data_IF_431473738088
#
_entry.id   IF_431473738088
#
_cell.length_a   1.000
_cell.length_b   1.000
_cell.length_c   1.000
_cell.angle_alpha   90.00
_cell.angle_beta   90.00
_cell.angle_gamma   90.00
#
_symmetry.space_group_name_H-M   'P 1'
#
loop_
_entity.id
_entity.type
_entity.pdbx_description
1 polymer ?
#
# COMPACT_ATOMS: atom_id res chain seq x y z
N UNK A 1 12.46 2.14 -0.09
CA UNK A 1 11.01 2.61 -1.13
C UNK A 1 11.70 3.32 -2.85
N UNK A 2 11.12 3.70 -3.46
CA UNK A 2 11.67 3.87 -4.94
C UNK A 2 12.63 5.30 -4.80
N UNK A 3 12.53 6.05 -3.74
CA UNK A 3 13.63 7.27 -3.94
C UNK A 3 15.24 6.40 -3.12
N UNK A 4 14.72 5.73 -2.16
CA UNK A 4 16.12 5.10 -1.76
C UNK A 4 16.68 4.16 -2.81
N UNK A 5 15.56 3.24 -3.68
CA UNK A 5 15.97 2.29 -4.48
C UNK A 5 16.94 2.82 -5.97
N UNK A 6 16.94 4.45 -5.80
CA UNK A 6 17.33 5.51 -7.24
C UNK A 6 18.75 6.25 -6.31
N UNK A 7 18.65 5.85 -5.13
CA UNK A 7 19.74 7.29 -4.04
C UNK A 7 19.24 8.44 -4.29
N UNK A 8 18.45 8.63 -4.18
CA UNK A 8 17.66 10.64 -3.88
C UNK A 8 17.36 10.59 -2.49
N UNK A 9 17.43 9.55 -1.88
CA UNK A 9 17.06 9.94 -0.38
C UNK A 9 17.13 11.46 0.34
N UNK A 10 18.55 11.95 -0.07
CA UNK A 10 19.63 12.98 0.42
C UNK A 10 18.84 14.42 -0.45
N UNK A 11 18.22 13.74 -1.83
CA UNK A 11 17.54 14.98 -2.70
C UNK A 11 16.02 15.46 -2.56
N UNK A 12 15.70 14.65 -1.35
CA UNK A 12 13.93 14.74 -0.52
C UNK A 12 14.14 15.62 0.59
N UNK A 13 13.61 17.05 0.01
CA UNK A 13 13.50 17.73 1.64
C UNK A 13 12.35 17.72 2.28
N UNK A 14 11.05 16.69 1.84
CA UNK A 14 9.97 16.10 1.96
C UNK A 14 9.55 14.72 2.41
N UNK A 15 10.41 14.11 3.15
CA UNK A 15 9.66 12.42 2.82
C UNK A 15 8.22 12.27 3.96
N UNK A 16 6.86 12.40 3.37
CA UNK A 16 5.77 12.00 3.78
C UNK A 16 5.74 10.32 4.25
N UNK A 17 4.93 9.69 5.00
CA UNK A 17 4.20 8.35 5.05
C UNK A 17 3.48 8.01 5.45
N UNK A 18 2.56 7.01 5.49
CA UNK A 18 1.70 6.70 6.11
C UNK A 18 1.78 5.37 7.33
N UNK A 19 1.32 5.19 8.39
CA UNK A 19 1.76 3.96 9.46
C UNK A 19 0.27 2.96 9.27
N UNK A 20 -0.56 3.23 8.03
CA UNK A 20 -1.52 2.74 8.00
C UNK A 20 -1.63 2.03 7.02
N UNK A 21 -0.53 1.61 6.55
CA UNK A 21 -0.36 0.78 5.28
C UNK A 21 0.53 -0.44 5.35
N UNK A 22 1.77 -0.48 5.07
CA UNK A 22 2.58 -1.85 5.45
C UNK A 22 3.00 -1.94 6.92
N UNK A 23 2.95 -0.68 7.66
CA UNK A 23 3.01 -0.75 9.61
C UNK A 23 1.88 -1.46 10.13
N UNK A 24 0.58 -1.69 9.45
CA UNK A 24 -0.20 -2.32 9.90
C UNK A 24 -0.98 -1.36 11.15
N UNK A 25 -0.46 0.16 11.26
CA UNK A 25 -1.11 0.78 12.46
C UNK A 25 -2.58 1.38 11.74
N UNK A 26 -1.85 3.11 11.91
CA UNK A 26 -2.65 4.34 11.91
C UNK A 26 -1.84 5.54 12.03
N UNK A 27 -1.93 6.78 11.36
CA UNK A 27 -1.41 7.90 11.09
C UNK A 27 -0.81 8.25 10.08
N UNK A 28 0.48 9.44 10.32
CA UNK A 28 0.74 9.87 9.42
C UNK A 28 1.84 10.28 9.68
N UNK A 29 3.17 10.46 9.22
CA UNK A 29 4.31 11.19 9.72
C UNK A 29 4.90 12.07 8.03
N UNK A 30 5.56 13.20 8.69
CA UNK A 30 6.43 13.92 7.66
C UNK A 30 7.95 14.42 8.21
N UNK A 31 8.99 13.29 7.70
CA UNK A 31 10.25 13.69 8.05
C UNK A 31 10.79 14.37 6.99
N UNK A 32 12.08 15.89 7.51
CA UNK A 32 12.18 16.51 6.96
C UNK A 32 12.93 17.37 7.44
N UNK A 33 14.30 18.10 7.60
CA UNK A 33 15.27 19.09 8.01
C UNK A 33 14.74 19.61 9.29
N UNK A 34 15.58 19.66 10.61
CA UNK A 34 14.89 20.60 11.87
C UNK A 34 14.08 22.03 11.29
N UNK A 35 14.81 22.61 10.93
CA UNK A 35 14.32 23.85 11.00
C UNK A 35 12.47 23.99 10.25
N UNK A 36 12.35 23.06 9.10
CA UNK A 36 10.74 22.55 8.55
C UNK A 36 10.10 21.75 9.60
N UNK A 37 11.17 20.94 10.38
CA UNK A 37 10.22 20.58 11.72
C UNK A 37 9.71 21.31 12.56
N UNK A 38 10.73 22.50 12.88
CA UNK A 38 10.29 23.16 14.19
C UNK A 38 9.31 24.35 13.26
N UNK A 39 9.19 24.80 12.39
CA UNK A 39 8.42 25.16 11.95
C UNK A 39 7.19 24.68 11.06
N UNK A 40 6.72 23.45 11.19
CA UNK A 40 5.47 22.68 11.41
C UNK A 40 4.71 22.71 12.15
N UNK A 41 5.55 22.25 13.67
CA UNK A 41 5.34 22.37 14.67
C UNK A 41 4.41 23.14 15.39
N UNK A 42 4.86 24.15 15.02
CA UNK A 42 4.54 25.47 15.40
C UNK A 42 3.34 26.53 14.48
N UNK A 43 3.32 26.08 13.51
CA UNK A 43 2.26 26.65 12.46
C UNK A 43 1.49 25.70 11.88
N UNK A 44 1.33 24.32 11.68
CA UNK A 44 0.21 23.76 10.75
C UNK A 44 -0.84 23.62 11.72
N UNK A 45 -1.65 24.44 11.38
CA UNK A 45 -3.16 24.16 12.24
C UNK A 45 -3.69 22.63 11.99
N UNK A 46 -3.42 22.12 11.71
CA UNK A 46 -3.93 20.33 11.25
C UNK A 46 -3.04 19.45 11.95
N UNK A 47 -2.10 20.07 12.79
CA UNK A 47 -1.63 19.42 13.76
C UNK A 47 -1.78 19.94 15.04
N UNK A 48 -1.62 21.37 14.71
CA UNK A 48 -1.64 22.35 16.62
C UNK A 48 -3.25 22.08 17.00
N UNK A 49 -4.32 21.50 16.28
CA UNK A 49 -5.93 21.22 16.40
C UNK A 49 -5.93 20.38 16.47
N UNK A 50 -5.09 19.32 16.30
CA UNK A 50 -5.95 18.02 16.32
C UNK A 50 -5.94 17.08 17.50
N UNK A 51 -6.34 16.42 18.26
CA UNK A 51 -5.72 15.02 18.89
C UNK A 51 -4.98 14.51 18.29
N UNK A 52 -3.64 14.27 19.77
CA UNK A 52 -2.49 13.30 19.20
C UNK A 52 -3.01 11.92 18.88
N UNK A 53 -2.47 11.44 17.87
CA UNK A 53 -2.48 9.80 18.09
C UNK A 53 -2.54 9.35 19.47
N UNK A 54 -3.13 8.02 19.78
CA UNK A 54 -3.18 7.14 20.66
C UNK A 54 -1.81 6.75 21.37
N UNK A 55 -1.62 6.71 22.13
CA UNK A 55 0.10 6.24 22.37
C UNK A 55 0.14 4.80 22.32
N UNK A 56 -1.15 3.79 22.51
CA UNK A 56 -0.91 2.38 21.86
C UNK A 56 -0.74 2.22 20.17
N UNK A 57 -1.24 3.29 19.50
CA UNK A 57 -1.18 3.23 18.32
C UNK A 57 0.12 3.55 17.78
N UNK A 58 0.85 4.70 18.55
CA UNK A 58 2.39 5.73 18.56
C UNK A 58 3.26 3.76 18.88
N UNK A 59 2.82 3.02 20.10
CA UNK A 59 3.75 1.77 20.32
C UNK A 59 3.97 1.14 19.16
N UNK A 60 2.40 0.42 18.34
CA UNK A 60 2.30 -0.54 17.69
C UNK A 60 3.14 -0.35 16.39
N UNK A 61 3.18 1.06 15.69
CA UNK A 61 3.77 1.60 14.66
C UNK A 61 5.45 1.51 14.95
N UNK A 62 5.94 1.62 16.27
CA UNK A 62 7.24 1.21 16.53
C UNK A 62 7.54 -0.07 16.66
N UNK A 63 6.80 -0.70 16.87
CA UNK A 63 7.15 -2.21 16.63
C UNK A 63 7.05 -2.62 15.78
N UNK A 64 5.74 -2.17 14.76
CA UNK A 64 5.72 -2.52 13.56
C UNK A 64 7.08 -1.84 12.49
N UNK A 65 7.80 -1.13 12.43
CA UNK A 65 9.21 0.02 12.00
C UNK A 65 10.07 -1.23 12.47
N UNK A 66 10.44 -1.62 13.87
CA UNK A 66 11.06 -2.60 14.14
C UNK A 66 11.17 -3.63 13.56
N UNK A 67 10.05 -4.62 13.69
CA UNK A 67 9.74 -5.95 12.72
C UNK A 67 10.03 -5.67 10.99
N UNK A 68 9.66 -4.78 10.72
CA UNK A 68 10.05 -4.56 9.13
C UNK A 68 12.09 -3.88 8.75
N UNK A 69 12.73 -3.40 10.13
CA UNK A 69 13.86 -3.46 9.74
C UNK A 69 14.78 -4.81 10.32
N UNK A 70 13.77 -5.72 10.86
CA UNK A 70 14.61 -7.22 11.02
C UNK A 70 14.75 -7.89 10.03
N UNK A 71 15.91 -9.28 10.09
CA UNK A 71 15.50 -10.11 9.23
C UNK A 71 14.21 -10.94 8.76
N UNK A 72 13.64 -10.83 9.76
CA UNK A 72 12.09 -11.65 9.25
C UNK A 72 11.17 -10.43 8.37
N UNK A 73 11.48 -9.17 8.09
CA UNK A 73 11.02 -7.74 8.01
C UNK A 73 11.97 -7.90 6.21
N UNK A 74 13.22 -7.94 6.38
CA UNK A 74 13.57 -8.07 5.09
C UNK A 74 13.25 -9.36 3.87
N UNK A 75 13.06 -10.79 4.65
CA UNK A 75 12.53 -11.75 4.47
C UNK A 75 10.98 -11.96 3.82
N UNK A 76 10.45 -11.26 4.19
CA UNK A 76 8.83 -10.89 3.96
C UNK A 76 8.49 -9.83 2.77
N UNK A 77 9.62 -8.88 2.36
CA UNK A 77 9.99 -7.93 1.67
C UNK A 77 10.41 -9.05 0.45
N UNK A 78 11.61 -10.02 0.76
CA UNK A 78 11.64 -10.58 -0.72
C UNK A 78 10.52 -11.31 -1.23
N UNK A 79 10.10 -11.77 -0.35
CA UNK A 79 9.20 -12.66 -0.70
C UNK A 79 8.07 -12.35 -1.85
N UNK A 80 7.55 -11.00 -1.24
CA UNK A 80 6.67 -10.11 -1.84
C UNK A 80 6.99 -9.69 -3.09
N UNK A 81 8.23 -9.71 -3.27
CA UNK A 81 9.03 -9.09 -4.47
C UNK A 81 8.81 -9.99 -5.49
N UNK A 82 9.31 -11.39 -4.94
CA UNK A 82 9.38 -12.53 -5.74
C UNK A 82 7.63 -13.08 -6.29
N UNK A 83 6.87 -12.71 -5.35
CA UNK A 83 5.46 -12.47 -5.62
C UNK A 83 4.85 -11.30 -6.87
N UNK A 84 5.29 -10.61 -6.30
CA UNK A 84 4.76 -9.50 -7.70
C UNK A 84 5.57 -9.67 -9.15
N UNK A 85 6.82 -10.26 -8.71
CA UNK A 85 7.81 -10.41 -10.49
C UNK A 85 6.55 -11.89 -11.02
N UNK A 86 6.26 -13.18 -9.96
CA UNK A 86 5.24 -14.13 -11.01
C UNK A 86 3.88 -13.49 -11.01
N UNK A 87 3.87 -12.18 -11.27
CA UNK A 87 2.73 -11.45 -11.66
C UNK A 87 3.09 -10.70 -12.89
N UNK A 88 4.50 -10.36 -13.30
CA UNK A 88 4.86 -9.37 -14.33
C UNK A 88 4.94 -7.88 -13.86
N UNK A 89 4.78 -7.87 -12.58
CA UNK A 89 4.34 -6.46 -11.72
C UNK A 89 5.67 -5.97 -11.12
N UNK A 90 5.90 -4.72 -11.42
CA UNK A 90 7.48 -4.29 -10.84
C UNK A 90 6.88 -3.44 -9.41
N UNK A 91 5.82 -3.81 -8.55
CA UNK A 91 5.21 -3.86 -7.72
C UNK A 91 3.98 -4.60 -6.90
N UNK A 92 3.73 -4.60 -5.33
CA UNK A 92 3.00 -5.52 -5.18
C UNK A 92 1.20 -5.06 -5.51
N UNK A 93 1.08 -3.90 -5.79
CA UNK A 93 0.09 -3.40 -6.50
C UNK A 93 -0.73 -3.71 -8.33
N UNK A 94 -1.56 -4.77 -8.51
CA UNK A 94 -1.11 -5.07 -9.60
C UNK A 94 -2.61 -5.02 -10.07
N UNK A 95 -2.80 -3.47 -11.07
CA UNK A 95 -3.84 -3.29 -11.88
C UNK A 95 -3.93 -4.21 -12.90
N UNK A 96 -5.16 -5.00 -13.05
CA UNK A 96 -6.19 -5.26 -14.45
C UNK A 96 -7.21 -4.63 -14.73
N UNK A 97 -6.74 -3.71 -15.96
CA UNK A 97 -7.89 -2.46 -16.35
C UNK A 97 -9.27 -3.45 -17.24
N UNK A 98 -10.28 -2.77 -16.96
CA UNK A 98 -11.31 -3.81 -16.99
C UNK A 98 -12.30 -2.43 -18.17
N UNK A 99 -11.96 -1.05 -17.72
CA UNK A 99 -12.57 0.11 -18.50
C UNK A 99 -14.31 0.86 -18.14
N UNK A 100 -15.02 0.05 -17.76
CA UNK A 100 -16.50 0.86 -17.38
C UNK A 100 -16.81 0.16 -16.48
N UNK A 101 -17.38 0.81 -15.53
CA UNK A 101 -18.05 0.77 -14.52
C UNK A 101 -18.94 -0.38 -13.75
N UNK A 102 -19.55 -0.60 -14.40
CA UNK A 102 -20.55 -2.03 -14.68
C UNK A 102 -19.70 -2.95 -14.71
N UNK A 103 -18.80 -3.64 -15.73
CA UNK A 103 -18.39 -4.30 -16.05
C UNK A 103 -16.68 -4.75 -14.95
N UNK A 104 -16.16 -3.58 -14.25
CA UNK A 104 -15.36 -4.02 -13.26
C UNK A 104 -16.18 -3.95 -11.83
N UNK A 105 -17.05 -3.72 -11.67
CA UNK A 105 -18.01 -4.49 -10.84
C UNK A 105 -18.11 -5.92 -10.62
N UNK A 106 -18.95 -6.20 -11.76
CA UNK A 106 -19.29 -7.73 -12.03
C UNK A 106 -18.22 -8.97 -12.05
N UNK A 107 -17.16 -8.37 -12.55
CA UNK A 107 -15.67 -9.06 -12.53
C UNK A 107 -15.59 -9.21 -10.77
N UNK A 108 -16.01 -7.63 -10.24
CA UNK A 108 -15.00 -7.87 -8.66
C UNK A 108 -15.69 -9.00 -7.53
N UNK A 109 -16.99 -8.68 -8.16
CA UNK A 109 -18.79 -9.35 -7.56
C UNK A 109 -17.95 -11.33 -7.83
N UNK A 110 -17.71 -11.41 -8.86
CA UNK A 110 -17.65 -12.88 -9.83
C UNK A 110 -16.47 -12.97 -9.13
N UNK A 111 -15.57 -12.52 -8.54
CA UNK A 111 -13.93 -13.34 -8.02
C UNK A 111 -14.53 -13.14 -6.69
N UNK A 112 -15.38 -12.58 -5.78
CA UNK A 112 -15.67 -12.29 -4.92
C UNK A 112 -16.39 -13.97 -4.00
N UNK A 113 -17.59 -14.01 -5.08
CA UNK A 113 -17.66 -15.60 -5.24
C UNK A 113 -17.00 -16.60 -5.61
N UNK A 114 -15.96 -16.35 -5.88
CA UNK A 114 -14.94 -17.51 -5.54
C UNK A 114 -13.86 -17.08 -4.50
N UNK A 115 -14.40 -16.30 -3.94
CA UNK A 115 -13.53 -16.65 -2.40
C UNK A 115 -12.40 -15.50 -2.48
N UNK A 116 -12.14 -14.73 -3.63
CA UNK A 116 -11.41 -13.85 -3.94
C UNK A 116 -11.98 -12.00 -3.65
N UNK A 117 -11.07 -11.45 -2.63
CA UNK A 117 -11.67 -10.10 -2.05
C UNK A 117 -11.54 -9.45 -3.07
N UNK A 118 -11.27 -8.85 -4.20
CA UNK A 118 -10.17 -8.20 -5.35
C UNK A 118 -11.21 -6.63 -5.31
N UNK A 119 -11.12 -5.59 -5.18
CA UNK A 119 -11.83 -4.38 -5.28
C UNK A 119 -12.21 -3.48 -6.23
N UNK A 120 -12.91 -3.61 -7.37
CA UNK A 120 -12.80 -2.23 -8.35
C UNK A 120 -12.74 -0.91 -7.76
N UNK A 121 -11.67 -0.47 -8.31
CA UNK A 121 -11.59 0.90 -8.93
C UNK A 121 -12.17 1.68 -9.85
N UNK A 122 -13.06 2.96 -9.62
CA UNK A 122 -13.94 3.37 -10.60
C UNK A 122 -13.68 4.83 -10.38
N UNK A 123 -14.69 5.19 -11.57
CA UNK A 123 -14.97 6.64 -11.05
C UNK A 123 -15.67 6.80 -9.94
N UNK A 124 -15.75 8.03 -9.25
CA UNK A 124 -14.86 9.13 -9.20
C UNK A 124 -13.04 9.08 -8.96
N UNK A 125 -12.97 8.03 -8.57
CA UNK A 125 -11.07 7.71 -7.62
C UNK A 125 -10.54 7.95 -8.99
N UNK A 126 -10.92 7.23 -10.51
CA UNK A 126 -10.21 6.88 -11.66
C UNK A 126 -11.25 8.09 -12.39
N UNK A 127 -10.01 8.16 -14.08
CA UNK A 127 -10.71 8.49 -15.12
C UNK A 127 -11.96 7.58 -15.46
N UNK A 128 -13.23 8.02 -16.20
CA UNK A 128 -13.75 6.93 -16.81
C UNK A 128 -13.13 6.76 -17.89
N UNK A 129 -13.56 4.97 -18.09
CA UNK A 129 -13.23 4.62 -18.97
C UNK A 129 -11.66 3.59 -18.41
N UNK A 130 -11.23 3.76 -17.52
CA UNK A 130 -10.07 3.23 -17.09
C UNK A 130 -10.70 2.53 -15.33
N UNK A 131 -11.74 2.23 -15.02
CA UNK A 131 -12.14 1.21 -14.36
C UNK A 131 -11.35 -0.17 -14.01
N UNK A 132 -10.92 -0.47 -13.21
CA UNK A 132 -9.94 -1.85 -12.99
C UNK A 132 -9.78 -2.28 -11.54
N UNK A 133 -9.56 -3.63 -11.53
CA UNK A 133 -9.32 -4.33 -10.23
C UNK A 133 -7.99 -4.00 -9.86
N UNK A 134 -8.02 -4.01 -8.57
CA UNK A 134 -6.79 -3.50 -7.77
C UNK A 134 -6.43 -4.77 -6.82
N UNK A 135 -6.03 -5.64 -7.15
CA UNK A 135 -4.95 -6.36 -6.50
C UNK A 135 -3.67 -6.19 -5.93
N UNK A 136 -3.97 -6.72 -4.78
CA UNK A 136 -3.04 -5.76 -3.49
C UNK A 136 -2.10 -7.03 -2.94
N UNK A 137 -1.42 -7.19 -3.14
CA UNK A 137 -0.32 -8.82 -2.92
C UNK A 137 0.10 -8.37 -1.29
N UNK A 138 0.33 -9.55 -0.60
CA UNK A 138 0.89 -9.44 0.82
C UNK A 138 2.03 -10.68 1.02
N UNK A 139 2.86 -10.60 1.89
CA UNK A 139 4.06 -11.65 2.14
C UNK A 139 3.07 -12.52 3.17
N UNK A 140 2.33 -12.35 3.61
CA UNK A 140 0.98 -13.83 4.13
C UNK A 140 0.40 -14.01 3.25
N UNK A 141 0.25 -14.10 1.34
CA UNK A 141 -0.55 -14.92 1.19
C UNK A 141 0.35 -16.28 0.88
N UNK A 142 -0.39 -17.42 0.73
CA UNK A 142 0.64 -18.43 0.19
C UNK A 142 0.42 -18.86 -1.40
N UNK A 143 1.67 -19.53 -1.58
CA UNK A 143 1.53 -19.78 -3.11
C UNK A 143 0.34 -20.09 -3.74
N UNK A 144 -0.17 -20.86 -2.93
CA UNK A 144 -1.32 -21.79 -3.73
C UNK A 144 -2.46 -20.88 -3.52
N UNK A 145 -2.78 -19.55 -2.64
CA UNK A 145 -3.53 -18.29 -3.10
C UNK A 145 -3.20 -17.63 -4.32
N UNK A 146 -1.93 -17.66 -4.88
CA UNK A 146 -1.60 -16.84 -5.96
C UNK A 146 -1.68 -17.54 -7.48
N UNK A 147 -1.79 -19.24 -7.12
CA UNK A 147 -1.94 -19.74 -7.70
C UNK A 147 -3.97 -19.88 -8.07
N UNK A 148 -4.44 -19.87 -7.24
CA UNK A 148 -5.53 -19.73 -7.77
C UNK A 148 -6.22 -18.46 -8.11
N UNK A 149 -5.74 -17.66 -7.81
CA UNK A 149 -5.96 -16.20 -8.09
C UNK A 149 -5.79 -15.88 -9.67
N UNK A 150 -4.68 -16.45 -9.93
CA UNK A 150 -3.94 -16.30 -11.13
C UNK A 150 -4.92 -17.08 -12.57
N UNK A 151 -5.76 -18.04 -11.90
CA UNK A 151 -6.57 -19.23 -12.79
C UNK A 151 -7.76 -18.25 -12.54
N UNK A 152 -8.43 -17.99 -11.37
CA UNK A 152 -9.81 -17.40 -11.05
C UNK A 152 -9.75 -15.75 -12.29
N UNK A 153 -8.62 -15.03 -12.27
CA UNK A 153 -8.25 -13.89 -13.31
C UNK A 153 -8.16 -14.17 -14.69
N UNK A 154 -7.91 -15.50 -15.22
CA UNK A 154 -8.12 -15.97 -16.68
C UNK A 154 -9.31 -16.57 -17.32
N UNK A 155 -10.36 -16.32 -15.84
CA UNK A 155 -11.87 -16.75 -16.10
C UNK A 155 -12.68 -15.42 -16.40
N UNK A 156 -11.98 -14.11 -16.27
CA UNK A 156 -12.43 -12.73 -16.14
C UNK A 156 -12.30 -11.87 -17.66
#
# INVERSE_FOLDING_TARGET
GLAEKLNLQDQIDFQMGTLGKSLGSAGGYLAASRPWIDLFINKARSLVYSTAPPPSQAAASLAALSLLNSPEGIARRDRLKTYSDSFDSPTPIIPKIIGENRPALAASDSLLKSGFLVPAIRYPTIPRGTARLRITLSAAHSTENLSDLKEALALL
#
